data_IF_835249103546
#
_entry.id   IF_835249103546
#
_cell.length_a   1.000
_cell.length_b   1.000
_cell.length_c   1.000
_cell.angle_alpha   90.00
_cell.angle_beta   90.00
_cell.angle_gamma   90.00
#
_symmetry.space_group_name_H-M   'P 1'
#
loop_
_entity.id
_entity.type
_entity.pdbx_description
1 polymer ?
#
# COMPACT_ATOMS: atom_id res chain seq x y z
N UNK A 1 15.53 16.49 -20.40
CA UNK A 1 13.94 15.29 -20.89
C UNK A 1 12.75 16.21 -20.60
N UNK A 2 11.87 16.44 -21.41
CA UNK A 2 10.56 17.28 -20.48
C UNK A 2 9.83 15.92 -20.42
N UNK A 3 9.87 15.02 -19.37
CA UNK A 3 8.60 14.03 -19.07
C UNK A 3 7.43 14.90 -17.81
N UNK A 4 8.05 15.57 -16.95
CA UNK A 4 7.54 16.51 -16.29
C UNK A 4 5.63 16.49 -16.30
N UNK A 5 5.70 17.31 -17.30
CA UNK A 5 4.30 17.95 -17.29
C UNK A 5 2.84 16.39 -17.82
N UNK A 6 3.22 15.35 -18.07
CA UNK A 6 2.20 14.45 -18.39
C UNK A 6 2.45 13.65 -17.18
N UNK A 7 3.70 13.04 -16.92
CA UNK A 7 3.30 12.20 -15.45
C UNK A 7 2.91 13.03 -14.19
N UNK A 8 3.79 14.47 -13.94
CA UNK A 8 2.69 15.03 -13.06
C UNK A 8 1.38 15.40 -12.86
N UNK A 9 0.84 15.66 -13.79
CA UNK A 9 -0.95 15.56 -14.11
C UNK A 9 -1.43 13.94 -13.89
N UNK A 10 -0.93 12.86 -14.49
CA UNK A 10 -1.73 11.42 -14.12
C UNK A 10 -1.62 11.38 -12.36
N UNK A 11 -0.29 11.74 -12.22
CA UNK A 11 -0.19 11.48 -10.45
C UNK A 11 -0.85 12.72 -9.45
N UNK A 12 -1.06 13.73 -10.50
CA UNK A 12 -2.10 14.39 -9.47
C UNK A 12 -3.79 13.84 -10.02
N UNK A 13 -3.86 13.42 -10.74
CA UNK A 13 -5.63 13.01 -11.39
C UNK A 13 -5.58 11.57 -10.45
N UNK A 14 -4.57 10.75 -10.45
CA UNK A 14 -4.46 9.50 -9.39
C UNK A 14 -4.19 9.71 -7.90
N UNK A 15 -4.15 10.63 -7.50
CA UNK A 15 -4.32 11.42 -5.80
C UNK A 15 -5.67 11.59 -5.91
N UNK A 16 -6.24 12.34 -6.81
CA UNK A 16 -7.66 12.92 -6.51
C UNK A 16 -8.82 11.43 -6.78
N UNK A 17 -8.24 10.97 -7.93
CA UNK A 17 -8.96 9.47 -7.92
C UNK A 17 -8.86 8.57 -6.29
N UNK A 18 -8.08 8.24 -5.61
CA UNK A 18 -8.12 7.13 -4.43
C UNK A 18 -8.77 8.13 -3.90
N UNK A 19 -8.81 9.84 -3.37
CA UNK A 19 -9.60 10.17 -2.22
C UNK A 19 -11.00 10.30 -2.73
N UNK A 20 -11.50 10.69 -3.95
CA UNK A 20 -12.78 9.80 -4.12
C UNK A 20 -13.23 8.65 -4.20
N UNK A 21 -12.55 7.80 -4.91
CA UNK A 21 -12.82 6.40 -4.16
C UNK A 21 -12.97 6.19 -2.65
N UNK A 22 -11.76 6.34 -1.79
CA UNK A 22 -11.84 6.39 -0.16
C UNK A 22 -12.60 7.16 0.29
N UNK A 23 -13.84 8.11 -0.46
CA UNK A 23 -14.59 8.81 0.20
C UNK A 23 -16.17 7.94 -0.13
N UNK A 24 -16.38 8.01 -1.58
CA UNK A 24 -17.73 7.46 -2.35
C UNK A 24 -17.77 5.69 -2.56
N UNK A 25 -16.63 5.61 -2.60
CA UNK A 25 -16.33 4.07 -3.13
C UNK A 25 -16.20 3.77 -4.50
N UNK A 26 -15.24 2.94 -5.02
CA UNK A 26 -15.17 2.51 -6.37
C UNK A 26 -16.66 2.60 -7.34
N UNK A 27 -17.21 1.87 -6.59
CA UNK A 27 -18.38 1.58 -7.92
C UNK A 27 -19.44 2.51 -8.08
N UNK A 28 -19.74 3.06 -6.87
CA UNK A 28 -20.63 4.80 -6.38
C UNK A 28 -20.00 5.61 -7.39
N UNK A 29 -18.48 5.88 -7.72
CA UNK A 29 -18.06 7.18 -8.50
C UNK A 29 -17.79 6.83 -10.07
N UNK A 30 -18.47 7.78 -10.37
CA UNK A 30 -18.84 7.84 -12.15
C UNK A 30 -17.23 8.80 -12.40
N UNK A 31 -16.97 8.69 -13.91
CA UNK A 31 -15.95 9.40 -14.81
C UNK A 31 -16.41 10.99 -14.49
N UNK A 32 -17.61 11.29 -14.25
CA UNK A 32 -18.26 13.02 -14.01
C UNK A 32 -17.75 13.25 -12.84
N UNK A 33 -17.85 12.47 -11.98
CA UNK A 33 -17.42 12.79 -10.61
C UNK A 33 -15.98 12.98 -10.00
N UNK A 34 -14.83 11.97 -11.00
CA UNK A 34 -13.59 12.50 -11.06
C UNK A 34 -13.05 13.79 -11.83
N UNK A 35 -13.96 13.99 -12.94
CA UNK A 35 -13.35 15.28 -13.27
C UNK A 35 -13.98 16.46 -12.54
N UNK A 36 -14.84 16.39 -12.24
CA UNK A 36 -15.40 17.69 -11.35
C UNK A 36 -14.38 17.85 -10.14
N UNK A 37 -13.75 16.54 -9.89
CA UNK A 37 -12.74 16.60 -8.61
C UNK A 37 -11.52 16.51 -9.09
N UNK A 38 -11.19 16.23 -9.95
CA UNK A 38 -9.41 16.72 -10.31
C UNK A 38 -9.66 18.14 -11.14
N UNK A 39 -10.96 18.55 -11.41
CA UNK A 39 -11.26 19.96 -12.22
C UNK A 39 -10.36 19.61 -13.83
N UNK A 40 -10.09 18.60 -14.63
CA UNK A 40 -9.86 18.10 -15.33
C UNK A 40 -11.22 17.85 -16.71
N UNK A 41 -11.30 18.25 -18.20
CA UNK A 41 -12.39 17.87 -18.68
C UNK A 41 -12.63 16.56 -19.05
N UNK A 42 -13.96 15.26 -19.10
CA UNK A 42 -14.07 14.25 -19.49
C UNK A 42 -12.98 13.89 -20.28
N UNK A 43 -13.02 14.69 -21.20
CA UNK A 43 -11.92 14.46 -22.77
C UNK A 43 -10.39 14.41 -22.48
N UNK A 44 -9.98 15.54 -21.13
CA UNK A 44 -8.95 15.38 -21.20
C UNK A 44 -8.69 14.34 -20.25
N UNK A 45 -9.49 13.48 -19.20
CA UNK A 45 -9.31 12.56 -18.76
C UNK A 45 -9.06 11.38 -19.13
N UNK A 46 -9.83 11.13 -20.47
CA UNK A 46 -9.77 9.77 -21.31
C UNK A 46 -8.37 9.84 -22.04
N UNK A 47 -7.59 10.73 -22.16
CA UNK A 47 -6.30 11.47 -22.70
C UNK A 47 -5.31 10.12 -21.92
N UNK A 48 -5.77 10.49 -20.68
CA UNK A 48 -4.76 9.33 -19.80
C UNK A 48 -5.23 8.45 -19.80
N UNK A 49 -6.56 7.94 -19.65
CA UNK A 49 -6.99 6.98 -19.27
C UNK A 49 -8.06 6.14 -19.89
N UNK A 50 -8.54 4.91 -20.41
CA UNK A 50 -9.85 4.75 -21.29
C UNK A 50 -10.71 4.65 -20.35
N UNK A 51 -10.65 4.42 -18.79
CA UNK A 51 -12.06 4.30 -17.89
C UNK A 51 -11.87 4.43 -16.91
N UNK A 52 -12.42 3.95 -15.81
CA UNK A 52 -12.18 4.05 -13.97
C UNK A 52 -11.81 2.94 -13.65
N UNK A 53 -11.65 1.44 -14.20
CA UNK A 53 -10.65 0.63 -13.61
C UNK A 53 -9.45 0.50 -13.96
N UNK A 54 -9.06 1.71 -15.11
CA UNK A 54 -7.93 2.06 -15.29
C UNK A 54 -7.26 2.55 -14.32
N UNK A 55 -7.63 3.59 -13.74
CA UNK A 55 -7.54 4.42 -12.59
C UNK A 55 -7.01 3.88 -11.20
N UNK A 56 -7.79 3.20 -10.91
CA UNK A 56 -7.72 1.87 -9.99
C UNK A 56 -6.96 0.92 -9.84
N UNK A 57 -6.46 0.56 -11.55
CA UNK A 57 -5.27 -0.30 -11.59
C UNK A 57 -3.65 0.25 -11.76
N UNK A 58 -4.35 2.04 -12.15
CA UNK A 58 -2.96 2.33 -11.59
C UNK A 58 -2.84 2.96 -10.74
N UNK A 59 -3.58 3.28 -9.67
CA UNK A 59 -3.36 3.31 -8.41
C UNK A 59 -2.84 2.23 -7.10
N UNK A 60 -3.42 1.24 -7.23
CA UNK A 60 -3.01 -0.08 -7.11
C UNK A 60 -1.06 -0.41 -7.29
N UNK A 61 -1.00 -0.42 -8.78
CA UNK A 61 -0.04 -0.67 -9.15
C UNK A 61 1.45 0.24 -8.58
N UNK A 62 1.16 1.29 -8.93
CA UNK A 62 2.03 2.02 -8.17
C UNK A 62 2.15 2.02 -6.45
N UNK A 63 0.70 2.40 -6.00
CA UNK A 63 0.96 1.73 -4.42
C UNK A 63 2.05 0.29 -4.15
N UNK A 64 1.74 -1.05 -4.76
CA UNK A 64 2.54 -1.86 -4.98
C UNK A 64 4.28 -1.97 -5.09
N UNK A 65 3.88 -0.75 -6.31
CA UNK A 65 5.29 -1.22 -6.90
C UNK A 65 6.40 0.19 -5.87
N UNK A 66 5.68 1.00 -5.09
CA UNK A 66 6.38 2.07 -4.69
C UNK A 66 6.91 1.12 -3.06
N UNK A 67 6.32 1.08 -2.89
CA UNK A 67 6.38 0.21 -1.13
C UNK A 67 7.03 -1.48 -1.38
N UNK A 68 7.05 -1.75 -2.28
CA UNK A 68 7.82 -3.22 -2.59
C UNK A 68 9.34 -2.46 -2.68
N UNK A 69 9.66 -1.69 -3.85
CA UNK A 69 10.79 -0.85 -3.84
C UNK A 69 11.43 -0.19 -2.37
N UNK A 70 10.82 0.87 -1.64
CA UNK A 70 10.95 1.73 -0.47
C UNK A 70 11.52 0.49 0.43
N UNK A 71 10.80 -0.51 0.52
CA UNK A 71 10.79 -1.64 1.76
C UNK A 71 12.27 -2.62 1.39
N UNK A 72 12.45 -2.93 -0.27
CA UNK A 72 14.07 -3.93 -0.38
C UNK A 72 14.63 -2.61 -0.42
N UNK A 73 14.70 -1.84 -0.69
CA UNK A 73 16.03 -0.74 -0.84
C UNK A 73 16.40 -0.41 0.74
N UNK A 74 15.47 -0.18 1.26
CA UNK A 74 15.29 -0.05 2.97
C UNK A 74 16.21 -0.95 4.05
N UNK A 75 15.94 -2.58 3.13
CA UNK A 75 16.09 -3.39 4.36
C UNK A 75 17.41 -4.54 3.16
N UNK A 76 18.29 -3.82 2.06
CA UNK A 76 18.83 -4.56 1.19
C UNK A 76 20.43 -4.76 2.20
N UNK A 77 20.70 -3.90 3.40
CA UNK A 77 22.00 -3.48 3.60
C UNK A 77 21.62 -3.89 5.62
N UNK A 78 20.83 -4.69 5.58
CA UNK A 78 20.25 -4.79 7.45
C UNK A 78 20.67 -5.90 7.33
N UNK A 79 22.04 -6.35 8.49
CA UNK A 79 22.15 -7.57 8.18
C UNK A 79 21.58 -7.97 9.75
N UNK A 80 20.93 -7.85 10.52
CA UNK A 80 20.11 -8.39 11.74
C UNK A 80 19.20 -8.84 11.21
N UNK A 81 18.59 -9.75 11.55
CA UNK A 81 17.30 -10.44 10.72
C UNK A 81 16.07 -9.97 11.71
N UNK A 82 16.11 -9.43 13.29
CA UNK A 82 15.23 -8.91 13.73
C UNK A 82 14.81 -7.33 13.11
N UNK A 83 16.00 -6.14 13.23
CA UNK A 83 16.30 -4.75 12.57
C UNK A 83 15.33 -5.11 11.11
N UNK A 84 15.71 -6.20 10.42
CA UNK A 84 14.75 -6.09 9.05
C UNK A 84 13.89 -6.25 9.31
N UNK A 85 13.03 -6.84 9.74
CA UNK A 85 11.79 -6.78 10.20
C UNK A 85 11.35 -5.56 11.00
N UNK A 86 11.94 -5.24 11.64
CA UNK A 86 11.58 -3.62 12.01
C UNK A 86 11.71 -2.87 10.81
N UNK A 87 12.91 -3.07 10.41
CA UNK A 87 12.43 -1.53 8.91
C UNK A 87 11.64 -1.88 8.20
N UNK A 88 11.43 -3.62 7.64
CA UNK A 88 10.36 -3.99 6.86
C UNK A 88 9.22 -2.88 7.48
N UNK A 89 8.55 -3.26 8.66
CA UNK A 89 7.08 -2.73 9.25
C UNK A 89 7.61 -1.32 9.66
N UNK A 90 8.46 -0.22 9.68
CA UNK A 90 8.59 0.58 10.03
C UNK A 90 8.20 1.59 8.52
N UNK A 91 8.70 1.04 7.33
CA UNK A 91 8.89 1.25 6.17
C UNK A 91 7.52 1.11 5.50
N UNK A 92 6.69 0.48 5.85
CA UNK A 92 5.26 -0.37 4.90
C UNK A 92 4.20 0.92 5.83
N UNK A 93 4.51 0.84 7.16
CA UNK A 93 3.47 1.86 8.20
C UNK A 93 3.80 3.34 7.57
N UNK A 94 4.77 3.89 7.43
CA UNK A 94 5.18 5.09 7.24
C UNK A 94 4.99 5.72 5.56
N UNK A 95 4.91 4.48 4.80
CA UNK A 95 4.05 4.85 3.68
C UNK A 95 2.63 4.65 3.58
N UNK A 96 1.90 3.93 4.22
CA UNK A 96 0.79 3.38 3.98
C UNK A 96 0.39 4.65 5.28
N UNK A 97 0.77 5.30 6.03
CA UNK A 97 0.59 6.71 6.83
C UNK A 97 0.47 7.67 6.41
N UNK A 98 1.67 7.97 4.81
CA UNK A 98 1.79 9.33 4.20
C UNK A 98 0.59 8.84 2.85
N UNK A 99 -0.13 7.52 2.75
CA UNK A 99 -1.01 7.18 1.55
C UNK A 99 -1.94 6.35 1.90
N UNK A 100 -2.93 7.16 2.88
CA UNK A 100 -4.07 6.68 3.77
C UNK A 100 -5.49 6.20 2.90
N UNK A 101 -5.45 7.30 1.76
CA UNK A 101 -6.81 7.05 0.85
C UNK A 101 -6.51 5.57 0.02
N UNK A 102 -5.06 5.93 -0.92
CA UNK A 102 -4.76 4.70 -1.18
C UNK A 102 -4.73 3.20 -0.46
N UNK A 103 -4.82 3.26 0.55
CA UNK A 103 -4.56 2.03 1.79
C UNK A 103 -5.62 1.75 1.67
N UNK A 104 -6.78 2.79 2.09
CA UNK A 104 -8.26 2.48 1.92
C UNK A 104 -8.70 1.43 1.01
N UNK A 105 -8.13 2.45 -0.73
CA UNK A 105 -8.68 1.76 -1.90
C UNK A 105 -8.28 0.31 -1.90
N UNK A 106 -6.59 0.07 -1.67
CA UNK A 106 -6.62 -1.19 -1.86
C UNK A 106 -7.22 -2.29 -1.24
N UNK A 107 -7.33 -1.92 0.08
CA UNK A 107 -7.96 -3.06 0.71
C UNK A 107 -9.61 -2.89 0.53
N UNK A 108 -10.29 -1.93 0.23
CA UNK A 108 -11.70 -2.13 0.02
C UNK A 108 -12.17 -2.79 -1.48
N UNK A 109 -11.17 -2.85 -2.64
CA UNK A 109 -11.24 -2.76 -3.95
C UNK A 109 -10.07 -3.70 -4.45
N UNK A 110 -10.03 -4.89 -3.19
CA UNK A 110 -8.84 -5.75 -3.70
C UNK A 110 -9.37 -6.87 -5.12
N UNK A 111 -10.45 -6.78 -5.20
CA UNK A 111 -11.42 -7.93 -6.03
C UNK A 111 -12.73 -7.12 -7.14
N UNK A 112 -11.90 -5.81 -7.26
CA UNK A 112 -12.87 -4.88 -8.19
C UNK A 112 -12.04 -4.51 -9.46
N UNK A 113 -10.47 -5.17 -9.45
CA UNK A 113 -10.29 -5.41 -11.04
C UNK A 113 -10.99 -6.73 -11.82
N UNK A 114 -10.24 -6.75 -13.27
CA UNK A 114 -10.44 -8.00 -13.98
C UNK A 114 -9.11 -8.62 -14.71
N UNK A 115 -9.48 -9.28 -15.67
CA UNK A 115 -8.32 -9.49 -16.46
C UNK A 115 -6.67 -9.39 -16.27
N UNK A 116 -6.38 -9.06 -17.13
CA UNK A 116 -4.75 -8.67 -17.09
C UNK A 116 -4.39 -7.75 -16.04
N UNK A 117 -5.47 -6.92 -15.74
CA UNK A 117 -5.38 -5.83 -14.38
C UNK A 117 -5.08 -6.91 -12.92
N UNK A 118 -6.07 -7.43 -12.79
CA UNK A 118 -6.14 -8.05 -11.87
C UNK A 118 -4.96 -9.39 -11.70
N UNK A 119 -4.38 -9.77 -12.78
CA UNK A 119 -3.33 -10.32 -12.90
C UNK A 119 -2.13 -9.89 -12.28
N UNK A 120 -1.86 -9.16 -12.60
CA UNK A 120 -0.60 -8.01 -12.35
C UNK A 120 -0.42 -7.67 -11.04
N UNK A 121 -1.79 -6.96 -10.46
CA UNK A 121 -1.66 -6.51 -8.80
C UNK A 121 -1.57 -7.93 -8.17
N UNK A 122 -2.36 -9.15 -8.51
CA UNK A 122 -2.11 -10.44 -8.13
C UNK A 122 -0.40 -10.93 -7.68
N UNK A 123 0.10 -10.34 -8.88
CA UNK A 123 1.46 -11.11 -8.78
C UNK A 123 2.42 -9.50 -7.61
N UNK A 124 2.07 -8.80 -8.28
CA UNK A 124 2.72 -7.45 -7.09
C UNK A 124 2.37 -7.64 -5.38
N UNK A 125 1.08 -8.32 -5.46
CA UNK A 125 1.10 -8.96 -3.94
C UNK A 125 1.38 -9.83 -3.17
N UNK A 126 1.64 -10.89 -4.15
CA UNK A 126 2.39 -12.25 -3.98
C UNK A 126 4.08 -11.81 -3.71
N UNK A 127 4.65 -11.03 -4.83
CA UNK A 127 5.50 -10.80 -4.34
C UNK A 127 5.99 -10.26 -3.04
N UNK A 128 5.36 -8.62 -2.88
CA UNK A 128 5.21 -8.03 -1.55
C UNK A 128 5.06 -9.18 -0.37
N UNK A 129 4.23 -10.06 -0.71
CA UNK A 129 4.13 -11.17 0.96
C UNK A 129 5.38 -11.90 0.61
N UNK A 130 5.98 -12.71 -0.32
CA UNK A 130 6.90 -13.43 -0.18
C UNK A 130 8.00 -12.34 0.31
N UNK A 131 8.17 -11.03 -0.01
CA UNK A 131 9.22 -10.39 0.59
C UNK A 131 9.11 -10.38 2.28
N UNK A 132 8.02 -10.46 3.19
CA UNK A 132 7.37 -10.43 4.36
C UNK A 132 8.04 -11.67 4.71
N UNK A 133 7.82 -12.84 4.23
CA UNK A 133 7.70 -14.09 4.85
C UNK A 133 9.12 -14.69 4.65
N UNK A 134 10.41 -13.90 3.97
CA UNK A 134 11.11 -14.56 3.90
C UNK A 134 11.85 -13.45 5.03
N UNK A 135 11.50 -12.32 5.07
CA UNK A 135 12.24 -11.66 6.21
C UNK A 135 11.66 -12.31 7.61
N UNK A 136 10.51 -12.79 7.64
CA UNK A 136 10.11 -13.40 9.21
C UNK A 136 10.78 -14.62 9.54
N UNK A 137 11.27 -15.43 8.00
CA UNK A 137 11.79 -16.59 7.95
C UNK A 137 13.36 -16.51 8.80
N UNK A 138 13.84 -15.34 8.00
CA UNK A 138 15.28 -15.41 8.50
C UNK A 138 15.43 -15.01 9.78
N UNK A 139 14.25 -14.26 10.45
CA UNK A 139 14.26 -13.88 12.09
C UNK A 139 14.00 -15.38 13.01
N UNK A 140 14.03 -16.73 12.23
CA UNK A 140 13.49 -17.79 12.94
C UNK A 140 12.30 -17.76 13.63
N UNK A 141 11.46 -17.44 12.75
CA UNK A 141 9.73 -17.08 12.48
C UNK A 141 9.00 -18.65 12.28
N UNK A 142 8.27 -18.88 12.98
CA UNK A 142 7.56 -19.86 13.19
C UNK A 142 6.23 -19.82 12.06
N UNK A 143 5.83 -20.79 10.89
CA UNK A 143 5.15 -20.40 9.90
C UNK A 143 5.16 -19.15 9.41
N UNK A 144 5.98 -18.82 8.36
CA UNK A 144 6.29 -17.16 8.04
C UNK A 144 5.09 -16.98 7.14
N UNK A 145 4.32 -17.67 6.69
CA UNK A 145 3.26 -17.46 5.80
C UNK A 145 2.53 -16.67 6.65
N UNK A 146 1.64 -17.74 7.54
CA UNK A 146 0.37 -17.31 8.55
C UNK A 146 1.28 -15.92 9.27
N UNK A 147 2.62 -15.81 9.70
CA UNK A 147 3.23 -14.91 10.59
C UNK A 147 2.71 -13.62 9.49
N UNK A 148 3.16 -13.30 8.49
CA UNK A 148 3.36 -12.77 7.65
C UNK A 148 1.79 -11.92 7.25
N UNK A 149 0.68 -13.09 6.68
CA UNK A 149 -0.40 -12.39 7.00
C UNK A 149 -1.17 -11.87 8.16
N UNK A 150 -0.99 -12.48 9.40
CA UNK A 150 -1.18 -11.87 10.53
C UNK A 150 -0.25 -10.39 10.86
N UNK A 151 0.50 -10.09 10.79
CA UNK A 151 1.27 -9.08 10.34
C UNK A 151 0.56 -7.95 9.65
N UNK A 152 0.30 -8.37 8.23
CA UNK A 152 -0.51 -7.62 7.39
C UNK A 152 -1.59 -6.95 7.94
N UNK A 153 -2.57 -8.17 8.79
CA UNK A 153 -3.61 -7.71 9.09
C UNK A 153 -3.83 -6.54 10.07
N UNK A 154 -2.67 -6.95 10.95
CA UNK A 154 -2.10 -5.52 11.99
C UNK A 154 -2.05 -4.34 11.76
N UNK A 155 -1.11 -4.29 10.13
CA UNK A 155 -0.59 -3.09 9.63
C UNK A 155 -1.43 -2.54 8.52
N UNK A 156 -2.22 -3.31 7.80
CA UNK A 156 -3.61 -2.69 7.40
C UNK A 156 -4.56 -2.20 7.81
N UNK A 157 -5.24 -2.99 8.80
CA UNK A 157 -5.99 -2.27 9.68
C UNK A 157 -5.83 -0.81 10.36
N UNK A 158 -5.17 -0.25 10.19
CA UNK A 158 -4.80 1.08 10.31
C UNK A 158 -5.59 1.77 9.80
N UNK A 159 -6.26 1.84 8.68
CA UNK A 159 -6.68 2.99 7.82
C UNK A 159 -8.05 3.10 8.81
N UNK A 160 -8.38 2.25 9.97
CA UNK A 160 -10.37 2.54 10.01
C UNK A 160 -10.11 3.35 11.44
N UNK A 161 -8.75 3.08 12.48
CA UNK A 161 -8.56 3.84 13.13
C UNK A 161 -7.38 4.75 13.76
N UNK A 162 -6.47 4.53 12.95
CA UNK A 162 -4.80 5.61 13.19
C UNK A 162 -5.14 6.77 12.47
N UNK A 163 -4.78 7.88 13.16
CA UNK A 163 -5.01 9.63 12.48
C UNK A 163 -3.51 9.92 12.26
N UNK A 164 -2.82 10.57 11.12
CA UNK A 164 -1.99 11.12 11.24
C UNK A 164 -1.09 12.48 11.43
N UNK A 165 -2.48 13.14 12.32
CA UNK A 165 -2.93 14.33 12.88
C UNK A 165 -2.92 13.88 14.73
N UNK A 166 -3.09 12.62 14.84
CA UNK A 166 -2.82 12.08 16.24
C UNK A 166 -1.84 12.38 17.10
N UNK A 167 -1.95 11.69 18.44
CA UNK A 167 -0.49 12.32 19.45
C UNK A 167 1.00 11.24 19.15
N UNK A 168 -0.21 10.02 18.03
CA UNK A 168 0.74 8.96 18.14
C UNK A 168 1.68 8.97 16.13
N UNK A 169 2.67 9.53 16.14
CA UNK A 169 3.63 9.66 15.21
C UNK A 169 3.50 8.48 14.37
N UNK A 170 3.75 8.33 12.97
CA UNK A 170 4.17 6.70 12.28
C UNK A 170 4.59 6.18 12.74
N UNK A 171 5.95 6.58 12.91
CA UNK A 171 7.93 6.30 13.06
C UNK A 171 7.12 5.02 14.80
N UNK A 172 6.76 5.74 15.61
CA UNK A 172 6.17 5.19 17.19
C UNK A 172 4.93 4.36 16.95
N UNK A 173 4.32 4.18 16.18
CA UNK A 173 2.92 3.41 15.69
C UNK A 173 3.60 1.90 15.23
N UNK A 174 4.85 2.39 14.32
CA UNK A 174 5.46 1.17 13.50
C UNK A 174 6.18 0.87 14.63
N UNK A 175 7.11 1.61 15.73
CA UNK A 175 7.86 0.67 16.37
C UNK A 175 6.98 -0.07 17.67
N UNK A 176 5.49 0.46 17.39
CA UNK A 176 4.72 -0.42 18.52
C UNK A 176 4.33 -1.91 17.97
N UNK A 177 4.30 -1.80 17.14
CA UNK A 177 3.67 -2.48 16.08
C UNK A 177 4.36 -3.88 16.10
N UNK A 178 5.77 -3.38 15.43
CA UNK A 178 6.91 -4.01 15.51
C UNK A 178 7.52 -5.05 16.75
N UNK A 179 7.16 -4.13 17.85
CA UNK A 179 7.15 -4.93 18.90
C UNK A 179 6.91 -6.02 19.78
N UNK A 180 5.01 -5.57 19.10
CA UNK A 180 4.22 -6.42 19.61
C UNK A 180 4.50 -7.39 18.80
N UNK A 181 4.59 -7.93 17.66
CA UNK A 181 4.64 -8.92 16.72
C UNK A 181 6.11 -9.32 16.86
N UNK A 182 7.52 -9.03 16.76
CA UNK A 182 8.55 -9.45 17.26
C UNK A 182 8.66 -10.38 18.99
N UNK A 183 8.07 -9.81 19.85
CA UNK A 183 7.41 -10.28 21.20
C UNK A 183 6.79 -11.62 20.57
N UNK A 184 5.65 -11.86 20.02
CA UNK A 184 4.92 -12.20 20.09
C UNK A 184 5.31 -13.91 18.93
N UNK A 185 6.40 -13.36 18.51
CA UNK A 185 7.27 -14.55 17.14
C UNK A 185 8.28 -15.23 18.50
N UNK A 186 8.93 -14.34 19.58
CA UNK A 186 9.62 -15.08 20.07
C UNK A 186 9.27 -15.99 20.88
N UNK A 187 7.80 -15.45 21.72
CA UNK A 187 7.17 -16.15 22.73
C UNK A 187 6.76 -18.02 22.92
N UNK A 188 6.98 -18.15 21.77
CA UNK A 188 6.29 -19.31 21.64
C UNK A 188 7.74 -20.73 21.67
N UNK A 189 8.55 -20.61 22.51
CA UNK A 189 9.29 -21.43 23.28
C UNK A 189 8.74 -22.00 24.99
N UNK A 190 7.50 -23.13 24.65
CA UNK A 190 7.07 -23.93 25.03
C UNK A 190 7.27 -24.91 25.23
#
# INVERSE_FOLDING_TARGET
MPHAPYDERLDALLRVAAQVFARKGYHATTMRDLSRASGMSLAGMYHYVPGKEDLLYLIQRRCFQSVLHDVQEAIANVTDPIERLRTFVRRHLEFFAANMNEMKVLSHEADSLTGEHAREILDLKRRYAQLLQRTIAGANGRHPSVAAYALFGMMNWIYTWYRPDGVLGPTELADTIAELFVHGVRGGTA
#
